data_IF_105887589338
#
_entry.id   IF_105887589338
#
_cell.length_a   1.000
_cell.length_b   1.000
_cell.length_c   1.000
_cell.angle_alpha   90.00
_cell.angle_beta   90.00
_cell.angle_gamma   90.00
#
_symmetry.space_group_name_H-M   'P 1'
#
loop_
_entity.id
_entity.type
_entity.pdbx_description
1 polymer ?
#
# COMPACT_ATOMS: atom_id res chain seq x y z
N UNK A 1 -8.35 -45.69 14.26
CA UNK A 1 -8.74 -44.37 13.69
C UNK A 1 -7.85 -43.49 13.61
N UNK A 2 -6.27 -43.10 13.11
CA UNK A 2 -5.47 -41.78 14.24
C UNK A 2 -6.74 -40.69 13.54
N UNK A 3 -6.98 -39.68 14.36
CA UNK A 3 -7.79 -38.36 13.74
C UNK A 3 -6.28 -37.70 12.57
N UNK A 4 -7.10 -36.64 12.20
CA UNK A 4 -5.97 -35.60 11.39
C UNK A 4 -5.67 -34.93 12.21
N UNK A 5 -5.16 -34.99 13.50
CA UNK A 5 -4.33 -34.37 14.28
C UNK A 5 -2.84 -34.29 14.47
N UNK A 6 -1.86 -33.71 13.78
CA UNK A 6 -0.82 -32.81 13.86
C UNK A 6 0.27 -33.10 12.62
N UNK A 7 -0.42 -32.56 11.76
CA UNK A 7 0.05 -31.77 10.29
C UNK A 7 0.40 -30.66 10.93
N UNK A 8 1.59 -29.85 11.09
CA UNK A 8 2.10 -28.63 11.35
C UNK A 8 1.50 -27.83 10.24
N UNK A 9 0.85 -26.39 10.80
CA UNK A 9 -0.15 -25.42 9.90
C UNK A 9 0.98 -25.14 9.30
N UNK A 10 0.96 -25.42 7.97
CA UNK A 10 1.43 -24.79 7.07
C UNK A 10 1.27 -23.17 6.52
N UNK A 11 1.75 -21.98 6.72
CA UNK A 11 1.28 -20.65 6.05
C UNK A 11 0.86 -20.27 5.57
N UNK A 12 1.09 -21.31 4.28
CA UNK A 12 0.12 -21.69 3.10
C UNK A 12 -1.06 -21.86 2.89
N UNK A 13 -1.64 -22.91 3.77
CA UNK A 13 -2.65 -23.64 4.37
C UNK A 13 -3.88 -22.69 5.37
N UNK A 14 -2.93 -21.72 6.17
CA UNK A 14 -2.98 -20.82 7.75
C UNK A 14 -3.80 -19.67 6.53
N UNK A 15 -3.13 -19.05 5.29
CA UNK A 15 -3.57 -17.81 4.07
C UNK A 15 -4.43 -18.36 3.69
N UNK A 16 -4.57 -19.63 3.08
CA UNK A 16 -5.79 -20.11 2.35
C UNK A 16 -7.19 -20.08 3.05
N UNK A 17 -6.95 -20.34 4.19
CA UNK A 17 -8.02 -20.48 5.13
C UNK A 17 -8.79 -19.18 5.63
N UNK A 18 -7.88 -18.58 5.60
CA UNK A 18 -8.05 -16.34 5.95
C UNK A 18 -8.58 -16.38 4.70
N UNK A 19 -8.45 -16.27 3.35
CA UNK A 19 -8.95 -16.10 1.94
C UNK A 19 -10.40 -16.56 1.46
N UNK A 20 -10.57 -17.51 2.20
CA UNK A 20 -11.59 -18.76 2.53
C UNK A 20 -12.68 -17.87 3.61
N UNK A 21 -12.34 -17.72 4.35
CA UNK A 21 -13.40 -17.18 5.39
C UNK A 21 -14.12 -15.47 4.93
N UNK A 22 -12.84 -14.92 4.18
CA UNK A 22 -12.79 -13.67 3.57
C UNK A 22 -13.60 -13.85 2.49
N UNK A 23 -13.86 -14.76 1.51
CA UNK A 23 -14.99 -14.95 0.72
C UNK A 23 -16.46 -15.17 1.10
N UNK A 24 -16.12 -15.85 2.39
CA UNK A 24 -17.33 -16.39 2.59
C UNK A 24 -18.37 -14.93 3.17
N UNK A 25 -17.56 -14.26 3.69
CA UNK A 25 -17.98 -12.98 4.65
C UNK A 25 -18.48 -11.94 3.71
N UNK A 26 -18.25 -11.75 2.12
CA UNK A 26 -18.14 -11.03 1.46
C UNK A 26 -19.85 -11.25 0.78
N UNK A 27 -19.60 -12.94 0.32
CA UNK A 27 -21.32 -13.91 0.14
C UNK A 27 -21.71 -13.18 1.55
N UNK A 28 -21.49 -13.19 2.71
CA UNK A 28 -22.66 -13.17 3.54
C UNK A 28 -23.54 -11.68 3.16
N UNK A 29 -22.57 -10.69 3.34
CA UNK A 29 -23.34 -9.16 3.49
C UNK A 29 -22.93 -8.40 2.05
N UNK A 30 -23.43 -8.96 0.79
CA UNK A 30 -23.81 -9.11 -0.37
C UNK A 30 -24.22 -7.30 -0.63
N UNK A 31 -24.93 -6.91 0.27
CA UNK A 31 -25.62 -5.20 -0.11
C UNK A 31 -24.15 -3.87 0.40
N UNK A 32 -23.44 -4.77 1.14
CA UNK A 32 -22.08 -3.92 1.84
C UNK A 32 -20.94 -3.60 0.65
N UNK A 33 -20.79 -5.12 0.50
CA UNK A 33 -20.27 -4.97 -0.93
C UNK A 33 -20.08 -4.11 -2.44
N UNK A 34 -21.41 -4.50 -2.86
CA UNK A 34 -22.01 -3.17 -3.86
C UNK A 34 -21.81 -2.21 -3.56
N UNK A 35 -22.43 -1.54 -2.10
CA UNK A 35 -22.31 -0.09 -1.92
C UNK A 35 -20.43 0.40 -2.00
N UNK A 36 -19.91 -0.96 -1.93
CA UNK A 36 -18.36 -0.56 -1.59
C UNK A 36 -18.00 -0.30 -2.91
N UNK A 37 -18.09 -1.32 -3.49
CA UNK A 37 -17.61 -1.28 -4.98
C UNK A 37 -18.08 0.35 -6.01
N UNK A 38 -19.62 0.69 -5.67
CA UNK A 38 -20.02 0.88 -6.47
C UNK A 38 -19.05 2.37 -5.45
N UNK A 39 -19.02 3.24 -4.69
CA UNK A 39 -18.51 3.91 -4.08
C UNK A 39 -17.41 4.05 -4.14
N UNK A 40 -16.28 3.32 -4.00
CA UNK A 40 -15.11 3.24 -5.09
C UNK A 40 -14.59 3.15 -6.48
N UNK A 41 -16.11 2.77 -7.12
CA UNK A 41 -15.65 3.35 -8.99
C UNK A 41 -16.25 4.76 -9.37
N UNK A 42 -17.14 5.16 -8.29
CA UNK A 42 -17.29 6.41 -8.33
C UNK A 42 -16.45 7.48 -8.15
N UNK A 43 -15.61 7.35 -6.95
CA UNK A 43 -14.14 7.75 -6.55
C UNK A 43 -13.15 8.28 -7.95
N UNK A 44 -12.93 6.29 -8.05
CA UNK A 44 -11.97 6.48 -9.37
C UNK A 44 -12.47 6.99 -10.84
N UNK A 45 -13.81 6.97 -11.16
CA UNK A 45 -14.12 8.13 -12.19
C UNK A 45 -14.39 9.61 -11.95
N UNK A 46 -14.35 10.17 -10.84
CA UNK A 46 -14.21 11.03 -10.47
C UNK A 46 -12.47 11.73 -10.25
N UNK A 47 -11.86 10.98 -10.13
CA UNK A 47 -10.31 11.40 -9.87
C UNK A 47 -9.57 11.14 -11.62
N UNK A 48 -9.77 10.54 -12.35
CA UNK A 48 -10.21 9.96 -13.80
C UNK A 48 -10.47 11.78 -14.49
N UNK A 49 -11.79 12.19 -13.88
CA UNK A 49 -12.30 13.11 -14.85
C UNK A 49 -11.35 13.96 -14.25
N UNK A 50 -10.95 14.53 -13.22
CA UNK A 50 -10.74 15.44 -13.08
C UNK A 50 -9.04 15.53 -13.36
N UNK A 51 -8.31 15.00 -13.66
CA UNK A 51 -7.41 14.76 -14.07
C UNK A 51 -7.18 15.18 -15.89
N UNK A 52 -8.59 14.41 -15.93
CA UNK A 52 -8.95 14.66 -17.46
C UNK A 52 -9.45 16.18 -18.17
N UNK A 53 -9.53 16.33 -17.08
CA UNK A 53 -10.08 18.36 -17.64
C UNK A 53 -8.61 19.23 -17.03
N UNK A 54 -7.95 18.78 -16.36
CA UNK A 54 -6.60 19.35 -15.90
C UNK A 54 -5.90 19.01 -17.21
N UNK A 55 -5.64 18.25 -18.18
CA UNK A 55 -4.71 17.97 -19.39
C UNK A 55 -5.48 18.24 -20.53
N UNK A 56 -6.89 18.58 -20.33
CA UNK A 56 -7.48 19.82 -21.42
C UNK A 56 -7.00 21.28 -21.41
N UNK A 57 -6.33 21.59 -20.35
CA UNK A 57 -5.84 23.17 -20.11
C UNK A 57 -4.43 22.92 -20.27
N UNK A 58 -3.65 22.05 -19.73
CA UNK A 58 -2.13 21.79 -19.76
C UNK A 58 -1.93 20.72 -20.44
N UNK A 59 -0.42 20.97 -21.36
CA UNK A 59 -0.05 19.61 -22.48
C UNK A 59 1.08 18.96 -20.92
N UNK A 60 1.48 19.10 -20.07
CA UNK A 60 2.06 18.50 -19.25
C UNK A 60 2.11 19.59 -18.14
N UNK A 61 2.43 18.22 -16.82
CA UNK A 61 2.35 18.66 -15.86
C UNK A 61 3.98 18.75 -15.27
N UNK A 62 4.16 19.50 -13.86
CA UNK A 62 6.03 19.73 -13.82
C UNK A 62 6.59 18.18 -13.85
N UNK A 63 7.57 17.84 -14.27
CA UNK A 63 8.61 17.46 -14.96
C UNK A 63 8.37 16.65 -16.19
N UNK A 64 7.47 17.11 -17.03
CA UNK A 64 6.78 16.68 -18.66
C UNK A 64 6.04 15.51 -18.77
N UNK A 65 5.93 15.26 -17.58
CA UNK A 65 4.16 13.93 -17.18
C UNK A 65 3.38 14.98 -18.26
N UNK A 66 3.10 14.26 -19.79
CA UNK A 66 1.79 13.78 -20.12
C UNK A 66 0.33 13.27 -19.16
N UNK A 67 -0.59 13.57 -20.02
CA UNK A 67 -1.82 12.89 -19.50
C UNK A 67 -1.71 11.07 -19.15
N UNK A 68 -1.21 10.73 -20.14
CA UNK A 68 -1.40 9.57 -20.30
C UNK A 68 0.00 8.64 -19.20
N UNK A 69 0.76 9.28 -19.42
CA UNK A 69 2.44 9.09 -18.26
C UNK A 69 1.82 9.03 -16.80
N UNK A 70 0.72 10.73 -16.86
CA UNK A 70 0.23 10.62 -15.65
C UNK A 70 -0.83 9.48 -14.96
N UNK A 71 -1.86 9.11 -16.22
CA UNK A 71 -3.06 7.91 -15.66
C UNK A 71 -1.99 7.09 -15.82
N UNK A 72 -0.62 6.58 -16.17
CA UNK A 72 -0.18 5.45 -15.49
C UNK A 72 0.76 5.18 -13.97
N UNK A 73 1.00 6.50 -13.62
CA UNK A 73 1.73 6.71 -12.56
C UNK A 73 0.22 6.70 -11.78
N UNK A 74 -1.08 7.33 -11.89
CA UNK A 74 -2.14 7.11 -10.83
C UNK A 74 -2.57 6.23 -10.79
N UNK A 75 -2.82 4.85 -12.01
CA UNK A 75 -3.26 3.35 -12.10
C UNK A 75 -2.07 2.36 -10.84
N UNK A 76 -0.91 3.13 -11.10
CA UNK A 76 0.30 2.61 -10.42
C UNK A 76 -0.08 2.80 -8.83
N UNK A 77 -0.46 3.79 -8.27
CA UNK A 77 -0.56 4.08 -6.89
C UNK A 77 -2.04 3.84 -6.58
N UNK A 78 -3.02 3.73 -7.73
CA UNK A 78 -4.15 2.64 -7.25
C UNK A 78 -3.74 1.55 -6.76
N UNK A 79 -3.08 0.87 -7.72
CA UNK A 79 -2.87 -0.57 -7.75
C UNK A 79 -1.97 -0.89 -6.47
N UNK A 80 -1.35 0.03 -5.89
CA UNK A 80 -0.58 -0.58 -4.54
C UNK A 80 -0.90 -0.26 -3.53
N UNK A 81 -2.13 1.01 -3.89
CA UNK A 81 -3.43 1.21 -2.34
C UNK A 81 -4.22 -0.15 -2.00
N UNK A 82 -4.85 0.04 -3.60
CA UNK A 82 -5.56 -1.33 -3.26
C UNK A 82 -5.19 -2.43 -2.90
N UNK A 83 -3.93 -3.23 -3.21
CA UNK A 83 -3.32 -4.30 -2.09
C UNK A 83 -3.14 -4.22 -0.94
N UNK A 84 -2.96 -2.62 -0.22
CA UNK A 84 -2.83 -2.61 1.12
C UNK A 84 -4.14 -2.67 1.76
N UNK A 85 -5.11 -2.03 0.82
CA UNK A 85 -6.53 -1.95 1.67
C UNK A 85 -6.91 -3.21 1.05
N UNK A 86 -6.65 -4.00 0.59
CA UNK A 86 -7.21 -5.36 0.45
C UNK A 86 -6.64 -6.64 2.09
N UNK A 87 -5.51 -5.96 1.82
CA UNK A 87 -4.09 -7.44 2.59
C UNK A 87 -4.54 -7.07 4.07
N UNK A 88 -3.72 -5.61 4.15
CA UNK A 88 -3.43 -5.22 5.63
C UNK A 88 -4.05 -4.19 6.61
N UNK A 89 -4.73 -3.55 5.77
CA UNK A 89 -5.36 -2.64 6.28
C UNK A 89 -6.60 -2.70 7.25
N UNK A 90 -7.21 -4.03 6.69
CA UNK A 90 -8.20 -4.55 7.87
C UNK A 90 -8.06 -4.81 9.01
N UNK A 91 -6.71 -5.44 9.44
CA UNK A 91 -5.93 -6.06 9.97
C UNK A 91 -4.85 -4.92 11.03
N UNK A 92 -4.64 -3.65 10.63
CA UNK A 92 -3.99 -3.03 10.57
C UNK A 92 -5.32 -2.03 12.21
N UNK A 93 -6.34 -1.73 11.06
CA UNK A 93 -7.58 -1.03 12.40
C UNK A 93 -7.78 -1.96 13.36
N UNK A 94 -8.00 -3.51 13.05
CA UNK A 94 -8.40 -4.54 13.80
C UNK A 94 -7.06 -4.59 15.27
N UNK A 95 -5.80 -4.23 15.42
CA UNK A 95 -5.18 -4.44 15.86
C UNK A 95 -4.87 -3.85 17.07
N UNK A 96 -5.78 -2.48 17.35
CA UNK A 96 -5.94 -1.69 18.58
C UNK A 96 -7.13 -2.33 19.73
N UNK A 97 -8.26 -2.99 18.71
CA UNK A 97 -9.34 -3.49 19.47
C UNK A 97 -8.98 -4.55 19.71
N UNK A 98 -7.95 -5.52 18.79
CA UNK A 98 -7.35 -6.81 20.02
C UNK A 98 -6.82 -6.33 21.21
N UNK A 99 -5.89 -5.43 21.22
CA UNK A 99 -5.64 -5.01 22.29
C UNK A 99 -6.24 -4.64 23.38
N UNK A 100 -7.41 -3.74 23.30
CA UNK A 100 -8.31 -3.38 24.06
C UNK A 100 -9.43 -4.67 24.53
N UNK A 101 -9.37 -5.53 23.80
CA UNK A 101 -10.40 -6.81 24.38
C UNK A 101 -9.88 -7.67 24.76
N UNK A 102 -8.42 -7.62 24.77
CA UNK A 102 -7.46 -8.64 25.36
C UNK A 102 -7.33 -9.92 24.91
N UNK A 103 -7.87 -9.96 23.65
CA UNK A 103 -8.03 -10.84 22.43
C UNK A 103 -6.84 -11.01 21.75
N UNK A 104 -5.62 -9.93 22.21
CA UNK A 104 -4.34 -9.99 21.54
C UNK A 104 -4.05 -11.34 21.86
N UNK A 105 -3.80 -12.10 23.65
CA UNK A 105 -4.12 -13.00 24.13
C UNK A 105 -4.28 -14.26 23.42
N UNK A 106 -5.09 -14.09 23.05
CA UNK A 106 -5.37 -15.17 21.84
C UNK A 106 -4.24 -15.44 20.83
N UNK A 107 -3.79 -14.32 19.84
CA UNK A 107 -3.13 -14.64 18.92
C UNK A 107 -1.40 -15.15 19.40
N UNK A 108 -0.93 -14.73 20.80
CA UNK A 108 -0.12 -14.86 21.25
C UNK A 108 0.17 -16.02 21.02
N UNK A 109 -0.92 -17.25 21.93
CA UNK A 109 -0.70 -18.40 22.32
C UNK A 109 -0.43 -19.57 20.78
N UNK A 110 -1.27 -19.09 19.86
CA UNK A 110 -1.20 -19.57 18.23
C UNK A 110 0.63 -19.72 18.39
N UNK A 111 1.03 -21.44 17.58
CA UNK A 111 1.91 -21.38 16.89
C UNK A 111 2.57 -20.90 15.82
N UNK A 112 1.84 -19.94 15.89
CA UNK A 112 2.47 -19.33 14.19
C UNK A 112 2.69 -17.35 14.29
N UNK A 113 3.47 -17.07 13.85
CA UNK A 113 4.26 -15.97 13.90
C UNK A 113 3.37 -14.93 14.08
N UNK A 114 3.16 -14.64 15.40
CA UNK A 114 2.27 -13.13 15.75
C UNK A 114 1.90 -12.32 14.60
N UNK A 115 3.02 -11.34 13.90
CA UNK A 115 2.83 -10.73 12.53
C UNK A 115 2.49 -11.39 11.62
N UNK A 116 2.43 -12.55 11.22
CA UNK A 116 1.89 -12.65 9.81
C UNK A 116 0.64 -13.51 10.28
N UNK A 117 0.25 -13.71 11.37
CA UNK A 117 -1.19 -14.07 11.73
C UNK A 117 -2.08 -12.16 11.84
N UNK A 118 -1.69 -11.52 12.62
CA UNK A 118 -2.23 -9.93 12.85
C UNK A 118 -2.21 -9.04 11.33
N UNK A 119 -1.17 -9.56 10.25
CA UNK A 119 -1.12 -8.73 8.84
C UNK A 119 -2.20 -9.52 8.09
N UNK A 120 -2.60 -10.62 8.39
CA UNK A 120 -3.45 -11.18 6.90
C UNK A 120 -4.51 -12.11 7.61
N UNK A 121 -5.03 -12.34 8.97
CA UNK A 121 -6.17 -12.51 9.40
C UNK A 121 -7.15 -12.35 8.72
N UNK A 122 -7.69 -11.17 8.39
CA UNK A 122 -8.85 -10.08 7.75
C UNK A 122 -8.29 -10.11 6.68
N UNK A 123 -9.44 -10.25 5.27
CA UNK A 123 -9.03 -9.52 3.63
C UNK A 123 -10.53 -8.84 2.92
N UNK A 124 -10.23 -8.06 2.99
CA UNK A 124 -11.84 -6.62 2.76
C UNK A 124 -11.57 -7.36 0.38
N UNK A 125 -12.32 -7.98 0.02
CA UNK A 125 -12.02 -8.63 -0.90
C UNK A 125 -13.18 -7.65 -1.83
N UNK A 126 -13.74 -6.69 -1.46
CA UNK A 126 -14.55 -5.69 -2.33
C UNK A 126 -13.31 -4.55 -2.67
N UNK A 127 -12.15 -4.37 -2.07
CA UNK A 127 -10.86 -3.66 -2.78
C UNK A 127 -10.50 -4.06 -4.05
N UNK A 128 -10.59 -5.55 -4.26
CA UNK A 128 -9.95 -5.91 -4.98
C UNK A 128 -10.38 -5.13 -7.00
N UNK A 129 -11.81 -5.27 -6.68
CA UNK A 129 -12.67 -3.98 -7.64
C UNK A 129 -10.91 -3.05 -8.06
N UNK A 130 -10.76 -2.04 -7.17
CA UNK A 130 -9.87 -1.26 -7.38
C UNK A 130 -8.26 -2.06 -8.12
N UNK A 131 -8.33 -3.12 -8.13
CA UNK A 131 -6.98 -3.39 -8.82
C UNK A 131 -7.40 -3.98 -10.04
N UNK A 132 -9.02 -4.13 -10.59
CA UNK A 132 -9.53 -4.07 -11.88
C UNK A 132 -9.73 -2.78 -12.25
N UNK A 133 -9.82 -1.78 -11.82
CA UNK A 133 -9.81 -0.38 -12.33
C UNK A 133 -8.93 -0.19 -12.89
N UNK A 134 -7.80 0.02 -12.10
CA UNK A 134 -5.86 0.36 -11.95
C UNK A 134 -5.99 -0.47 -12.99
N UNK A 135 -5.55 -1.93 -12.96
CA UNK A 135 -4.80 -2.39 -13.73
C UNK A 135 -5.50 -2.25 -15.84
N UNK A 136 -7.24 -1.58 -15.63
CA UNK A 136 -7.86 -1.05 -16.66
C UNK A 136 -7.26 0.28 -17.04
N UNK A 137 -7.00 1.18 -16.26
CA UNK A 137 -6.29 2.30 -16.47
C UNK A 137 -5.28 2.54 -16.65
N UNK A 138 -4.08 1.47 -16.40
CA UNK A 138 -3.17 1.17 -16.73
C UNK A 138 -2.59 0.70 -18.07
N UNK A 139 -3.86 -0.13 -18.54
CA UNK A 139 -4.08 -0.61 -20.17
C UNK A 139 -4.37 0.75 -20.60
N UNK A 140 -5.27 1.37 -20.32
CA UNK A 140 -5.81 2.27 -21.17
C UNK A 140 -4.98 3.30 -21.38
N UNK A 141 -3.44 3.95 -20.23
CA UNK A 141 -2.80 4.87 -20.57
C UNK A 141 -1.43 4.35 -21.18
N UNK A 142 -1.33 2.85 -21.36
CA UNK A 142 0.19 2.44 -22.03
C UNK A 142 -0.45 2.28 -23.35
N UNK A 143 -1.67 1.78 -23.81
CA UNK A 143 -2.37 1.69 -25.22
C UNK A 143 -2.33 2.93 -25.84
N UNK A 144 -2.20 4.35 -25.58
CA UNK A 144 -2.12 5.82 -25.55
C UNK A 144 -0.86 6.39 -25.38
N UNK A 145 0.04 5.84 -25.11
CA UNK A 145 1.66 6.42 -25.07
C UNK A 145 2.08 6.85 -26.52
N UNK A 146 2.93 8.51 -26.27
CA UNK A 146 3.38 8.53 -27.81
C UNK A 146 3.85 7.95 -28.55
N UNK A 147 4.29 8.00 -29.61
CA UNK A 147 4.83 7.00 -30.66
C UNK A 147 6.61 7.20 -29.92
N UNK A 148 7.43 6.09 -29.69
CA UNK A 148 8.60 5.89 -29.46
C UNK A 148 8.58 5.49 -28.02
N UNK A 149 7.22 5.50 -27.05
CA UNK A 149 7.68 4.72 -25.40
C UNK A 149 7.34 3.23 -25.79
N UNK A 150 8.27 3.03 -25.78
CA UNK A 150 8.53 0.86 -25.81
C UNK A 150 8.51 0.73 -24.44
N UNK A 151 7.00 -0.25 -23.98
CA UNK A 151 6.79 -0.71 -23.12
C UNK A 151 7.71 -2.03 -23.30
N UNK A 152 8.77 -2.33 -22.68
CA UNK A 152 9.82 -3.49 -22.86
C UNK A 152 9.26 -4.46 -21.58
N UNK A 153 9.71 -6.00 -21.62
CA UNK A 153 9.48 -6.86 -21.18
C UNK A 153 9.96 -6.75 -19.67
N UNK A 154 11.21 -6.28 -20.20
CA UNK A 154 12.49 -6.24 -18.58
C UNK A 154 11.89 -4.96 -18.13
N UNK A 155 11.12 -4.02 -18.11
CA UNK A 155 10.29 -2.90 -17.93
C UNK A 155 9.30 -3.49 -17.07
N UNK A 156 8.39 -4.64 -17.73
CA UNK A 156 7.17 -4.77 -16.92
C UNK A 156 7.68 -5.62 -15.47
N UNK A 157 8.81 -6.88 -15.38
CA UNK A 157 9.38 -7.51 -14.97
C UNK A 157 10.12 -6.74 -13.78
N UNK A 158 10.37 -5.63 -13.88
CA UNK A 158 11.19 -4.35 -13.05
C UNK A 158 9.85 -3.79 -12.45
N UNK A 159 8.88 -3.21 -13.00
CA UNK A 159 7.46 -2.85 -12.66
C UNK A 159 7.07 -3.27 -11.18
N UNK A 160 6.46 -5.12 -11.51
CA UNK A 160 6.11 -5.81 -10.90
C UNK A 160 6.90 -6.27 -9.19
N UNK A 161 8.72 -5.67 -9.62
CA UNK A 161 9.44 -5.85 -8.69
C UNK A 161 8.97 -4.47 -7.69
N UNK A 162 9.38 -3.51 -8.40
CA UNK A 162 9.03 -2.20 -7.87
C UNK A 162 7.56 -2.11 -7.25
N UNK A 163 6.57 -2.51 -7.60
CA UNK A 163 4.29 -2.83 -7.12
C UNK A 163 5.50 -3.46 -5.55
N UNK A 164 6.31 -4.57 -5.70
CA UNK A 164 6.38 -5.15 -4.39
C UNK A 164 6.62 -4.26 -3.32
N UNK A 165 7.63 -3.64 -4.10
CA UNK A 165 8.89 -2.96 -3.09
C UNK A 165 7.68 -1.60 -2.30
N UNK A 166 7.01 -0.99 -3.21
CA UNK A 166 5.71 -0.20 -2.90
C UNK A 166 5.01 -0.94 -2.09
N UNK A 167 4.55 -1.96 -1.96
CA UNK A 167 4.05 -2.85 -1.03
C UNK A 167 4.29 -2.92 0.60
N UNK A 168 5.87 -3.19 0.34
CA UNK A 168 6.44 -3.55 1.49
C UNK A 168 6.25 -1.90 2.08
N UNK A 169 7.06 -1.03 1.42
CA UNK A 169 6.97 -0.32 2.03
C UNK A 169 6.01 0.63 2.97
N UNK A 170 4.85 0.79 2.28
CA UNK A 170 3.73 0.90 2.89
C UNK A 170 3.08 0.00 4.20
N UNK A 171 3.56 -1.31 3.79
CA UNK A 171 3.23 -2.64 4.77
C UNK A 171 3.75 -2.23 6.09
N UNK A 172 5.14 -1.78 5.47
CA UNK A 172 6.26 -1.68 7.00
C UNK A 172 5.87 -0.38 7.58
N UNK A 173 5.29 0.83 7.19
CA UNK A 173 4.95 1.99 7.63
C UNK A 173 3.69 1.47 8.39
N UNK A 174 2.41 0.98 7.75
CA UNK A 174 1.38 0.74 8.60
C UNK A 174 1.00 0.03 9.75
N UNK A 175 2.42 -1.54 9.78
CA UNK A 175 2.50 -2.10 10.90
C UNK A 175 3.15 -1.58 12.01
N UNK A 176 4.49 -0.98 11.48
CA UNK A 176 5.22 0.64 12.94
C UNK A 176 3.93 1.43 13.60
N UNK A 177 3.60 1.80 12.45
CA UNK A 177 2.23 2.84 12.97
C UNK A 177 1.24 1.55 14.06
N UNK A 178 0.60 0.94 13.33
CA UNK A 178 0.15 -0.17 14.22
C UNK A 178 0.32 -0.53 15.77
N UNK A 179 1.38 -1.15 15.22
CA UNK A 179 2.02 -1.07 16.75
C UNK A 179 2.80 -0.36 17.70
N UNK A 180 2.36 0.82 17.45
CA UNK A 180 2.21 2.45 18.89
C UNK A 180 1.25 2.15 19.29
N UNK A 181 -0.17 1.10 19.33
CA UNK A 181 -1.08 1.15 19.78
C UNK A 181 -1.17 0.09 21.31
N UNK A 182 -0.05 -0.36 21.19
CA UNK A 182 0.40 -1.17 22.71
C UNK A 182 1.15 -0.52 23.37
N UNK A 183 1.57 0.81 22.88
CA UNK A 183 1.66 1.65 24.51
C UNK A 183 1.01 3.21 24.70
N UNK A 184 -0.23 3.48 23.47
CA UNK A 184 -1.13 4.22 23.37
C UNK A 184 -2.58 4.29 23.67
N UNK A 185 -2.24 2.69 23.17
CA UNK A 185 -4.10 2.39 23.92
C UNK A 185 -4.96 2.66 22.11
N UNK A 186 -6.20 2.75 22.15
CA UNK A 186 -6.64 3.18 21.05
C UNK A 186 -6.39 4.58 20.26
N UNK A 187 -5.39 4.42 19.63
CA UNK A 187 -4.81 4.98 18.59
C UNK A 187 -5.68 5.68 16.82
N UNK A 188 -6.59 5.75 17.11
CA UNK A 188 -7.35 6.32 15.67
C UNK A 188 -6.46 7.40 15.00
N UNK A 189 -6.07 8.62 15.94
CA UNK A 189 -5.12 9.19 14.93
C UNK A 189 -4.02 9.01 14.52
N UNK A 190 -3.60 7.56 15.23
CA UNK A 190 -2.04 7.11 14.28
C UNK A 190 -2.51 6.67 12.96
N UNK A 191 -4.20 5.86 13.09
CA UNK A 191 -4.69 5.24 12.02
C UNK A 191 -5.28 6.37 10.94
N UNK A 192 -5.29 7.40 11.38
CA UNK A 192 -5.75 8.49 10.33
C UNK A 192 -4.02 9.12 9.58
N UNK A 193 -3.26 9.28 10.84
CA UNK A 193 -2.29 9.96 9.97
C UNK A 193 -1.50 9.04 8.93
N UNK A 194 -1.87 7.72 8.60
CA UNK A 194 -1.92 6.66 7.84
C UNK A 194 -1.88 7.83 6.51
N UNK A 195 -3.48 8.04 5.95
CA UNK A 195 -3.80 8.90 5.20
C UNK A 195 -3.53 9.73 4.89
N UNK A 196 -3.12 10.78 5.72
CA UNK A 196 -2.40 12.21 5.98
C UNK A 196 -1.11 11.73 4.87
N UNK A 197 -0.16 11.11 5.53
CA UNK A 197 1.30 10.43 4.96
C UNK A 197 0.98 9.72 3.18
N UNK A 198 -0.14 9.17 3.26
CA UNK A 198 -0.24 8.51 2.05
C UNK A 198 -0.78 9.65 0.62
N UNK A 199 -1.35 10.02 1.24
CA UNK A 199 -1.57 11.65 0.27
C UNK A 199 -0.87 11.99 -0.20
N UNK A 200 0.89 12.51 -0.10
CA UNK A 200 2.25 12.56 -0.40
C UNK A 200 2.56 11.75 -1.82
N UNK A 201 1.73 10.40 -1.38
CA UNK A 201 1.96 9.43 -2.84
C UNK A 201 1.42 9.32 -4.04
N UNK A 202 -0.18 10.56 -3.56
CA UNK A 202 -0.80 10.92 -5.09
C UNK A 202 -0.49 11.75 -6.26
N UNK A 203 0.33 12.32 -5.79
CA UNK A 203 1.60 13.31 -6.82
C UNK A 203 2.91 12.73 -6.79
N UNK A 204 3.39 12.63 -8.55
CA UNK A 204 4.47 12.92 -8.90
C UNK A 204 5.86 13.44 -8.05
N UNK A 205 7.06 13.06 -7.32
CA UNK A 205 8.05 13.64 -6.55
C UNK A 205 8.39 14.67 -7.08
N UNK A 206 8.15 15.03 -8.51
CA UNK A 206 8.29 16.32 -9.28
C UNK A 206 7.16 17.53 -8.60
N UNK A 207 6.73 17.43 -8.21
CA UNK A 207 5.39 18.00 -7.86
C UNK A 207 5.50 19.19 -6.47
N UNK A 208 6.68 18.52 -5.60
CA UNK A 208 7.35 18.55 -4.74
C UNK A 208 8.74 19.15 -5.07
N UNK A 209 9.06 19.64 -5.99
CA UNK A 209 10.36 20.91 -6.11
C UNK A 209 9.78 21.76 -6.67
N UNK A 210 9.96 22.75 -5.55
CA UNK A 210 9.99 24.03 -5.53
C UNK A 210 11.16 25.08 -6.66
N UNK A 211 10.87 25.61 -7.61
CA UNK A 211 11.42 26.78 -8.06
C UNK A 211 10.61 28.27 -7.85
N UNK A 212 11.40 28.97 -7.67
CA UNK A 212 13.17 28.72 -6.88
C UNK A 212 13.11 27.80 -5.71
N UNK A 213 14.32 26.94 -5.64
CA UNK A 213 14.47 25.85 -4.62
C UNK A 213 13.57 26.73 -3.07
N UNK A 214 13.00 25.97 -2.19
CA UNK A 214 13.39 26.74 -0.94
C UNK A 214 13.17 25.60 0.23
N UNK A 215 13.93 26.08 1.16
CA UNK A 215 14.14 25.07 2.48
C UNK A 215 12.95 24.14 2.98
N UNK A 216 11.71 24.43 2.67
CA UNK A 216 10.68 24.01 2.95
C UNK A 216 10.43 22.67 1.84
N UNK A 217 10.28 23.28 0.90
CA UNK A 217 10.22 22.33 -0.19
C UNK A 217 11.29 21.02 -0.41
N UNK A 218 12.28 21.40 0.03
CA UNK A 218 13.76 20.79 0.66
C UNK A 218 13.37 19.89 1.59
N UNK A 219 12.60 19.91 2.46
CA UNK A 219 12.46 19.32 3.71
C UNK A 219 11.54 17.91 3.43
N UNK A 220 10.62 18.42 2.57
CA UNK A 220 9.24 17.83 2.35
C UNK A 220 10.10 16.77 1.77
N UNK A 221 10.87 16.94 -0.05
CA UNK A 221 11.10 15.95 -0.46
C UNK A 221 12.54 14.91 0.56
N UNK A 222 13.12 15.32 1.47
CA UNK A 222 13.75 14.71 1.71
C UNK A 222 13.68 13.69 3.05
N UNK A 223 12.36 14.52 4.01
CA UNK A 223 11.52 13.42 4.78
C UNK A 223 10.65 12.74 3.80
N UNK A 224 10.10 12.68 2.98
CA UNK A 224 9.17 11.80 2.04
C UNK A 224 9.77 11.51 0.87
N UNK A 225 11.19 11.29 0.86
CA UNK A 225 11.94 10.57 0.17
C UNK A 225 12.95 9.60 0.87
N UNK A 226 13.51 10.07 1.91
CA UNK A 226 14.33 8.85 2.86
C UNK A 226 13.81 8.68 4.22
N UNK A 227 13.39 9.68 4.86
CA UNK A 227 12.65 8.55 6.37
C UNK A 227 11.17 8.29 6.48
N UNK A 228 10.15 8.51 5.24
CA UNK A 228 9.34 8.33 5.37
C UNK A 228 9.13 8.03 3.37
N UNK A 229 9.84 6.97 3.05
CA UNK A 229 9.96 6.98 1.57
C UNK A 229 8.53 6.36 0.78
N UNK A 230 7.84 7.34 1.38
CA UNK A 230 6.32 7.55 0.12
C UNK A 230 6.45 7.83 -0.93
N UNK A 231 7.26 8.99 -1.57
CA UNK A 231 7.06 9.79 -2.75
C UNK A 231 7.90 8.54 -3.68
N UNK A 232 8.53 7.75 -3.22
CA UNK A 232 9.32 6.66 -4.31
C UNK A 232 8.03 5.53 -4.29
N UNK A 233 7.06 5.37 -3.95
CA UNK A 233 6.64 4.26 -3.89
C UNK A 233 5.81 4.03 -4.87
N UNK A 234 5.33 5.30 -5.26
CA UNK A 234 4.42 5.19 -6.56
C UNK A 234 5.42 5.80 -7.84
N UNK A 235 6.21 6.51 -7.55
CA UNK A 235 7.09 7.35 -8.79
C UNK A 235 8.23 6.58 -9.32
N UNK A 236 8.64 5.72 -8.61
CA UNK A 236 9.45 4.55 -8.87
C UNK A 236 9.15 3.48 -9.92
N UNK A 237 8.57 2.70 -9.48
CA UNK A 237 7.41 1.91 -10.34
C UNK A 237 6.92 2.10 -11.62
N UNK A 238 6.24 3.33 -11.84
CA UNK A 238 5.90 4.26 -12.66
C UNK A 238 6.24 4.43 -13.81
N UNK A 239 7.88 5.45 -12.90
CA UNK A 239 8.82 5.98 -14.27
C UNK A 239 9.69 4.71 -14.75
N UNK A 240 9.70 3.52 -14.10
CA UNK A 240 10.26 1.97 -14.48
C UNK A 240 9.68 1.41 -15.57
N UNK A 241 8.05 1.64 -15.89
CA UNK A 241 7.32 1.06 -16.65
C UNK A 241 7.63 1.75 -17.81
N UNK A 242 7.06 3.30 -17.76
CA UNK A 242 7.68 3.80 -19.19
C UNK A 242 8.47 4.40 -19.17
N UNK A 243 9.93 3.85 -18.80
CA UNK A 243 11.48 4.06 -19.15
C UNK A 243 12.03 4.98 -19.18
N UNK A 244 11.02 6.30 -18.05
CA UNK A 244 11.89 7.55 -17.61
C UNK A 244 12.40 8.10 -16.83
N UNK A 245 13.01 6.60 -16.28
CA UNK A 245 13.97 7.01 -14.70
C UNK A 245 14.87 8.07 -14.90
N UNK A 246 15.76 8.03 -16.24
CA UNK A 246 16.96 8.89 -16.36
C UNK A 246 18.19 9.11 -15.48
N UNK A 247 18.06 10.60 -14.95
CA UNK A 247 19.42 10.99 -13.82
C UNK A 247 18.82 10.53 -13.04
N UNK A 248 17.73 9.87 -12.57
CA UNK A 248 16.94 9.48 -11.33
C UNK A 248 17.16 8.22 -11.04
N UNK A 249 18.25 7.61 -12.06
CA UNK A 249 17.90 5.66 -11.65
C UNK A 249 18.60 5.48 -9.99
N UNK A 250 19.40 6.59 -9.37
CA UNK A 250 19.61 6.62 -8.20
C UNK A 250 18.26 5.61 -7.10
N UNK A 251 16.30 6.40 -7.09
CA UNK A 251 15.45 6.74 -6.49
C UNK A 251 15.39 4.83 -6.46
N UNK A 252 15.98 4.37 -7.71
CA UNK A 252 15.44 2.62 -7.59
C UNK A 252 16.14 2.01 -6.83
N UNK A 253 17.21 2.50 -6.14
CA UNK A 253 18.17 1.70 -5.19
C UNK A 253 17.65 2.24 -3.96
N UNK A 254 17.07 3.84 -3.80
CA UNK A 254 16.49 3.86 -2.54
C UNK A 254 15.38 3.42 -2.07
N UNK A 255 14.49 3.08 -3.29
CA UNK A 255 13.14 2.37 -3.01
C UNK A 255 13.49 0.79 -2.98
N UNK A 256 14.61 0.45 -3.17
CA UNK A 256 14.74 -1.75 -3.13
C UNK A 256 14.94 -1.17 -1.42
N UNK A 257 16.24 -0.21 -1.17
CA UNK A 257 17.01 -0.12 0.00
C UNK A 257 16.03 0.18 1.44
N UNK A 258 14.86 1.30 1.12
CA UNK A 258 13.88 1.29 2.00
C UNK A 258 12.85 0.22 1.98
N UNK A 259 12.50 -0.88 1.10
CA UNK A 259 11.43 -2.20 1.31
C UNK A 259 11.99 -2.65 2.37
N UNK A 260 13.45 -3.11 2.58
CA UNK A 260 14.36 -3.82 2.77
C UNK A 260 14.37 -3.08 4.41
N UNK A 261 14.99 -1.87 4.53
CA UNK A 261 14.89 -1.26 6.28
C UNK A 261 14.01 -1.41 6.13
N UNK A 262 12.54 -0.92 5.87
CA UNK A 262 11.28 -0.74 6.66
C UNK A 262 10.67 -2.07 6.50
N UNK A 263 10.92 -3.05 6.13
CA UNK A 263 10.81 -4.34 6.74
C UNK A 263 11.57 -4.40 8.10
N UNK A 264 12.68 -4.66 8.28
CA UNK A 264 13.56 -4.75 9.23
C UNK A 264 13.06 -3.83 10.56
N UNK A 265 12.98 -2.17 10.04
CA UNK A 265 12.89 -1.88 11.03
C UNK A 265 11.02 -2.27 11.83
N UNK A 266 9.87 -2.11 10.89
CA UNK A 266 8.82 -2.95 11.45
C UNK A 266 8.58 -3.97 11.90
N UNK A 267 9.52 -5.17 12.25
CA UNK A 267 9.52 -6.11 12.38
C UNK A 267 10.50 -6.26 14.11
N UNK A 268 11.21 -5.00 13.93
CA UNK A 268 11.31 -4.44 15.60
C UNK A 268 11.41 -4.24 15.59
N UNK A 269 10.09 -2.69 15.68
CA UNK A 269 9.11 -2.04 16.51
C UNK A 269 8.30 -2.90 17.08
N UNK A 270 7.87 -4.18 16.04
CA UNK A 270 6.44 -4.98 16.36
C UNK A 270 7.15 -5.94 17.03
N UNK A 271 8.33 -6.40 17.39
CA UNK A 271 8.77 -7.51 18.36
C UNK A 271 8.95 -6.51 19.48
N UNK A 272 8.99 -5.43 19.12
CA UNK A 272 9.53 -4.78 20.42
C UNK A 272 8.22 -3.95 21.58
N UNK A 273 7.38 -3.85 20.28
CA UNK A 273 5.68 -3.33 21.25
C UNK A 273 5.12 -4.74 22.34
N UNK A 274 5.61 -5.99 21.45
CA UNK A 274 4.81 -6.95 21.76
C UNK A 274 5.66 -7.23 23.51
N UNK A 275 6.37 -7.26 23.51
CA UNK A 275 7.34 -7.20 24.76
C UNK A 275 6.88 -6.27 25.85
N UNK A 276 6.83 -5.22 25.46
CA UNK A 276 5.62 -4.35 26.29
C UNK A 276 4.44 -4.40 26.79
N UNK A 277 3.64 -5.27 25.96
CA UNK A 277 2.07 -5.76 26.07
C UNK A 277 2.07 -5.91 27.33
N UNK A 278 1.29 -5.68 28.03
CA UNK A 278 0.47 -6.47 29.36
C UNK A 278 -0.69 -6.90 29.16
N UNK A 279 -1.26 -8.22 29.69
CA UNK A 279 -2.90 -8.76 29.18
C UNK A 279 -3.53 -7.94 30.08
N UNK A 280 -4.62 -7.26 29.21
CA UNK A 280 -5.69 -6.41 29.78
C UNK A 280 -6.65 -6.80 31.42
N UNK A 281 -5.81 -8.43 31.49
CA UNK A 281 -6.98 -8.99 32.86
C UNK A 281 -6.01 -9.46 33.46
N UNK A 282 -4.37 -8.82 33.85
CA UNK A 282 -3.49 -8.83 35.04
C UNK A 282 -3.96 -7.74 35.95
#
# INVERSE_FOLDING_TARGET
MRGPENEPSTYRRVWLTFARNALIREMTFRGNFVITVMTRALWFCSQVLLFKIIFSNVAHITDGWNEYQYFAFMATGMLINALIETLFMPNAANFSELIRTGNLDFALVKPIDTQFLISFEKMDLAMLNQVLLAVGLLVYALSNLPAGAEVTFSGVALYLLYILAGVTIFYSLMISLASTAIWFGRNQGLYDFWFYITVFARYPRSIYQSEPPSVAGGLILFTFTFVLPVLVVVTVPARVLLGTLGDQAWLAGVALAAAVVGLAVSRTIFTWSLRSYRSASS
#
